data_IF_614155990022
#
_entry.id   IF_614155990022
#
_cell.length_a   1.000
_cell.length_b   1.000
_cell.length_c   1.000
_cell.angle_alpha   90.00
_cell.angle_beta   90.00
_cell.angle_gamma   90.00
#
_symmetry.space_group_name_H-M   'P 1'
#
loop_
_entity.id
_entity.type
_entity.pdbx_description
1 polymer ?
#
# COMPACT_ATOMS: atom_id res chain seq x y z
N UNK A 1 -19.21 -33.12 -0.54
CA UNK A 1 -18.26 -32.70 -1.78
C UNK A 1 -17.48 -31.04 -1.30
N UNK A 2 -16.04 -31.13 -1.47
CA UNK A 2 -15.44 -29.40 -1.38
C UNK A 2 -16.06 -28.84 -2.72
N UNK A 3 -16.40 -27.44 -2.16
CA UNK A 3 -17.14 -26.73 -3.16
C UNK A 3 -15.79 -26.50 -3.77
N UNK A 4 -15.92 -26.28 -5.21
CA UNK A 4 -14.70 -25.71 -6.37
C UNK A 4 -15.14 -24.19 -6.59
N UNK A 5 -13.75 -23.74 -6.53
CA UNK A 5 -14.19 -22.13 -7.21
C UNK A 5 -14.89 -22.60 -8.96
N UNK A 6 -15.67 -21.39 -8.74
CA UNK A 6 -16.11 -21.47 -10.44
C UNK A 6 -15.68 -20.20 -11.43
N UNK A 7 -15.51 -18.86 -10.33
CA UNK A 7 -15.81 -17.48 -11.44
C UNK A 7 -14.85 -16.79 -9.89
N UNK A 8 -14.00 -15.80 -10.42
CA UNK A 8 -13.20 -14.67 -9.99
C UNK A 8 -14.04 -13.49 -10.05
N UNK A 9 -14.00 -12.51 -9.26
CA UNK A 9 -14.35 -11.18 -9.62
C UNK A 9 -13.74 -10.00 -9.18
N UNK A 10 -13.22 -8.95 -9.71
CA UNK A 10 -11.97 -8.18 -9.24
C UNK A 10 -12.54 -6.39 -9.63
N UNK A 11 -13.56 -6.39 -8.38
CA UNK A 11 -13.47 -4.37 -8.56
C UNK A 11 -12.60 -3.91 -8.10
N UNK A 12 -12.22 -2.85 -8.74
CA UNK A 12 -11.71 -1.46 -8.80
C UNK A 12 -12.81 -0.53 -8.69
N UNK A 13 -12.63 0.20 -7.39
CA UNK A 13 -13.52 1.19 -6.85
C UNK A 13 -13.19 3.02 -7.40
N UNK A 14 -13.59 3.25 -7.24
CA UNK A 14 -13.89 4.85 -7.89
C UNK A 14 -13.18 5.54 -6.57
N UNK A 15 -12.14 5.20 -6.02
CA UNK A 15 -12.08 6.53 -4.84
C UNK A 15 -11.06 7.89 -5.45
N UNK A 16 -10.96 7.82 -6.80
CA UNK A 16 -10.03 8.95 -6.88
C UNK A 16 -8.22 8.85 -7.17
N UNK A 17 -7.54 9.36 -6.35
CA UNK A 17 -6.08 8.67 -6.18
C UNK A 17 -6.20 8.34 -5.03
N UNK A 18 -5.92 6.54 -4.92
CA UNK A 18 -5.68 5.99 -4.06
C UNK A 18 -6.54 4.45 -4.30
N UNK A 19 -6.46 3.41 -3.18
CA UNK A 19 -6.88 1.62 -4.09
C UNK A 19 -7.68 1.67 -2.95
N UNK A 20 -8.62 0.57 -3.58
CA UNK A 20 -10.06 0.46 -2.80
C UNK A 20 -9.93 -0.83 -3.69
N UNK A 21 -9.81 -2.09 -3.90
CA UNK A 21 -10.15 -3.18 -4.46
C UNK A 21 -10.96 -4.71 -3.41
N UNK A 22 -11.98 -5.01 -4.30
CA UNK A 22 -12.57 -6.14 -3.57
C UNK A 22 -12.67 -7.13 -5.01
N UNK A 23 -11.84 -8.44 -4.74
CA UNK A 23 -11.91 -9.72 -4.95
C UNK A 23 -12.69 -10.59 -4.33
N UNK A 24 -13.82 -11.09 -5.44
CA UNK A 24 -14.51 -12.17 -4.86
C UNK A 24 -14.98 -13.44 -5.25
N UNK A 25 -14.70 -14.35 -5.07
CA UNK A 25 -14.37 -15.96 -5.55
C UNK A 25 -15.99 -16.82 -5.18
N UNK A 26 -16.37 -16.90 -6.41
CA UNK A 26 -18.02 -17.73 -6.56
C UNK A 26 -17.63 -19.16 -6.44
N UNK A 27 -18.51 -20.26 -5.71
CA UNK A 27 -17.97 -21.26 -5.78
C UNK A 27 -19.57 -22.08 -6.42
N UNK A 28 -19.71 -23.17 -6.97
CA UNK A 28 -20.60 -24.30 -7.16
C UNK A 28 -21.59 -24.94 -6.61
N UNK A 29 -20.99 -24.75 -5.05
CA UNK A 29 -22.05 -24.92 -4.25
C UNK A 29 -21.99 -24.50 -2.91
N UNK A 30 -23.11 -24.17 -2.09
CA UNK A 30 -22.60 -23.41 -0.72
C UNK A 30 -21.50 -23.63 -0.06
N UNK A 31 -20.82 -23.10 0.80
CA UNK A 31 -19.92 -23.86 1.56
C UNK A 31 -20.39 -24.16 2.87
N UNK A 32 -19.76 -24.64 3.39
CA UNK A 32 -20.12 -24.87 5.39
C UNK A 32 -20.53 -24.11 5.94
N UNK A 33 -20.31 -22.71 5.77
CA UNK A 33 -21.28 -22.15 6.60
C UNK A 33 -22.68 -21.70 5.65
N UNK A 34 -22.61 -21.75 4.40
CA UNK A 34 -23.98 -21.55 3.69
C UNK A 34 -23.81 -20.68 2.35
N UNK A 35 -22.72 -19.76 2.42
CA UNK A 35 -22.57 -18.61 1.54
C UNK A 35 -22.13 -19.11 0.35
N UNK A 36 -21.89 -18.54 -0.88
CA UNK A 36 -21.62 -19.05 -1.72
C UNK A 36 -20.27 -17.77 -2.68
N UNK A 37 -20.30 -17.59 -1.80
CA UNK A 37 -19.05 -16.65 -1.98
C UNK A 37 -17.76 -16.25 -0.88
N UNK A 38 -16.94 -15.58 -1.07
CA UNK A 38 -15.56 -15.17 -0.16
C UNK A 38 -15.09 -14.07 -0.61
N UNK A 39 -14.96 -12.83 -0.03
CA UNK A 39 -14.14 -11.70 -0.19
C UNK A 39 -13.02 -10.93 0.20
N UNK A 40 -11.96 -10.47 -0.50
CA UNK A 40 -11.09 -10.07 0.46
C UNK A 40 -11.04 -9.01 -0.23
N UNK A 41 -11.17 -7.76 0.92
CA UNK A 41 -11.22 -6.62 0.48
C UNK A 41 -9.78 -6.02 0.47
N UNK A 42 -9.04 -5.38 -0.60
CA UNK A 42 -7.27 -5.04 -0.89
C UNK A 42 -7.38 -3.39 -0.48
N UNK A 43 -6.95 -2.84 0.61
CA UNK A 43 -6.67 -1.53 0.54
C UNK A 43 -8.21 -0.72 0.69
N UNK A 44 -8.26 0.79 1.11
CA UNK A 44 -9.34 0.92 1.37
C UNK A 44 -8.84 2.51 1.52
N UNK A 45 -8.89 3.18 0.75
CA UNK A 45 -8.18 4.80 0.88
C UNK A 45 -8.14 5.32 -0.22
N UNK A 46 -8.11 6.83 0.03
CA UNK A 46 -7.73 7.82 -1.11
C UNK A 46 -6.98 9.21 -0.50
N UNK A 47 -6.21 9.68 -1.15
CA UNK A 47 -5.56 10.67 -0.83
C UNK A 47 -6.63 12.25 -1.38
N UNK A 48 -7.02 12.11 -2.71
CA UNK A 48 -7.54 13.05 -3.30
C UNK A 48 -9.04 12.19 -4.51
N UNK A 49 -9.87 12.89 -3.72
CA UNK A 49 -11.43 12.52 -4.46
C UNK A 49 -11.64 11.83 -5.77
N UNK A 50 -12.48 11.54 -6.43
CA UNK A 50 -12.31 11.61 -7.86
C UNK A 50 -12.92 12.89 -8.24
N UNK A 51 -12.45 13.02 -9.75
CA UNK A 51 -12.64 14.61 -10.54
C UNK A 51 -14.11 14.85 -10.54
N UNK A 52 -14.61 16.40 -9.95
CA UNK A 52 -15.67 16.80 -10.40
C UNK A 52 -16.68 16.14 -11.42
N UNK A 53 -17.58 15.59 -11.42
CA UNK A 53 -19.11 14.65 -11.91
C UNK A 53 -18.43 13.40 -12.77
N UNK A 54 -17.17 12.53 -12.16
CA UNK A 54 -17.05 11.50 -12.44
C UNK A 54 -17.21 10.08 -11.28
N UNK A 55 -17.67 10.33 -10.06
CA UNK A 55 -18.12 9.52 -9.09
C UNK A 55 -18.48 10.71 -7.92
N UNK A 56 -19.86 9.97 -7.29
CA UNK A 56 -19.71 10.36 -5.92
C UNK A 56 -18.96 9.92 -4.79
N UNK A 57 -17.67 10.89 -4.84
CA UNK A 57 -16.45 10.74 -4.20
C UNK A 57 -16.55 10.92 -2.51
N UNK A 58 -17.36 9.92 -1.63
CA UNK A 58 -16.76 9.80 -0.41
C UNK A 58 -16.43 8.26 0.20
N UNK A 59 -16.03 8.24 0.85
CA UNK A 59 -15.46 6.83 1.09
C UNK A 59 -16.74 6.26 1.41
N UNK A 60 -17.26 7.22 2.63
CA UNK A 60 -18.68 6.21 3.29
C UNK A 60 -19.53 5.52 2.38
N UNK A 61 -19.56 6.15 1.07
CA UNK A 61 -20.85 5.26 -0.36
C UNK A 61 -19.62 4.22 -0.77
N UNK A 62 -18.85 4.16 -1.15
CA UNK A 62 -17.85 3.04 -1.09
C UNK A 62 -18.09 2.20 -0.33
N UNK A 63 -17.70 2.32 0.85
CA UNK A 63 -18.09 1.35 2.10
C UNK A 63 -19.22 0.75 2.22
N UNK A 64 -20.41 1.45 1.73
CA UNK A 64 -21.93 0.81 1.56
C UNK A 64 -22.11 -0.12 0.00
N UNK A 65 -20.76 0.40 -0.96
CA UNK A 65 -21.18 -0.28 -2.23
C UNK A 65 -20.72 -2.05 -1.44
N UNK A 66 -19.26 -1.67 -0.97
CA UNK A 66 -18.47 -3.08 -0.40
C UNK A 66 -19.43 -3.78 0.39
N UNK A 67 -20.24 -3.33 1.58
CA UNK A 67 -20.96 -3.82 2.28
C UNK A 67 -21.93 -4.94 1.63
N UNK A 68 -22.63 -4.10 0.33
CA UNK A 68 -23.88 -4.56 -0.52
C UNK A 68 -22.76 -5.86 -1.40
N UNK A 69 -21.79 -5.26 -2.03
CA UNK A 69 -20.79 -6.89 -3.29
C UNK A 69 -20.83 -7.85 -2.26
N UNK A 70 -20.50 -7.37 -0.88
CA UNK A 70 -19.97 -8.43 -0.18
C UNK A 70 -21.40 -9.34 1.08
N UNK A 71 -22.92 -8.85 0.68
CA UNK A 71 -24.07 -9.05 1.59
C UNK A 71 -23.96 -8.79 3.10
N UNK A 72 -22.69 -8.17 3.15
CA UNK A 72 -22.67 -7.74 4.98
C UNK A 72 -21.19 -8.61 5.41
N UNK A 73 -20.60 -8.94 4.84
CA UNK A 73 -19.76 -10.52 5.24
C UNK A 73 -18.20 -10.46 4.40
N UNK A 74 -17.36 -9.72 5.51
CA UNK A 74 -15.81 -10.06 4.89
C UNK A 74 -14.71 -10.94 5.08
N UNK A 75 -14.49 -11.68 4.89
CA UNK A 75 -13.35 -12.62 5.14
C UNK A 75 -12.10 -12.04 5.34
N UNK A 76 -11.44 -11.60 4.69
CA UNK A 76 -9.99 -10.50 4.77
C UNK A 76 -10.18 -9.06 4.08
N UNK A 77 -8.90 -8.88 4.95
CA UNK A 77 -9.19 -7.64 4.64
C UNK A 77 -7.41 -7.12 4.94
N UNK A 78 -6.68 -6.76 3.62
CA UNK A 78 -5.75 -6.79 3.35
C UNK A 78 -5.25 -5.05 3.40
N UNK A 79 -4.52 -4.76 4.57
CA UNK A 79 -3.81 -3.32 4.19
C UNK A 79 -2.42 -3.29 3.76
N UNK A 80 -2.35 -2.85 3.04
CA UNK A 80 -0.94 -3.37 2.23
C UNK A 80 0.34 -2.23 2.52
N UNK A 81 0.24 -1.13 3.10
CA UNK A 81 1.02 -0.49 3.74
C UNK A 81 0.39 0.74 4.52
N UNK A 82 0.63 1.43 5.75
CA UNK A 82 0.44 2.97 6.02
C UNK A 82 0.50 3.92 5.48
N UNK A 83 -0.13 3.82 4.13
CA UNK A 83 -0.25 5.51 3.37
C UNK A 83 -1.97 5.74 3.16
N UNK A 84 -2.06 6.91 3.58
CA UNK A 84 -3.25 7.74 3.63
C UNK A 84 -4.30 7.56 2.08
N UNK A 85 -3.84 7.52 1.00
CA UNK A 85 -4.12 6.51 -0.20
C UNK A 85 -4.76 5.41 -0.25
N UNK A 86 -4.02 4.36 0.85
CA UNK A 86 -4.40 2.93 1.18
C UNK A 86 -5.98 2.94 2.27
N UNK A 87 -5.59 3.75 3.46
CA UNK A 87 -6.26 3.76 4.47
C UNK A 87 -7.53 4.79 4.61
N UNK A 88 -7.39 6.05 4.06
CA UNK A 88 -8.54 7.04 4.52
C UNK A 88 -9.60 6.66 4.94
N UNK A 89 -10.08 5.79 4.18
CA UNK A 89 -11.53 5.22 4.77
C UNK A 89 -11.77 4.97 5.83
N UNK A 90 -10.80 4.42 6.20
CA UNK A 90 -10.70 4.06 7.91
C UNK A 90 -10.88 5.18 9.05
N UNK A 91 -10.79 6.34 9.03
CA UNK A 91 -11.22 7.55 9.28
C UNK A 91 -12.18 8.21 9.26
N UNK A 92 -13.41 7.89 7.94
CA UNK A 92 -14.68 8.24 7.81
C UNK A 92 -15.40 7.59 8.93
N UNK A 93 -16.46 7.98 9.34
CA UNK A 93 -16.95 8.00 10.44
C UNK A 93 -18.13 6.67 9.87
N UNK A 94 -18.64 6.85 8.89
CA UNK A 94 -19.87 5.89 7.84
C UNK A 94 -18.65 4.75 7.44
N UNK A 95 -17.24 4.81 6.82
CA UNK A 95 -16.50 3.85 6.11
C UNK A 95 -15.98 3.28 7.87
N UNK A 96 -15.81 3.65 8.87
CA UNK A 96 -15.41 3.15 9.94
C UNK A 96 -16.82 2.15 10.60
N UNK A 97 -17.76 2.82 10.65
CA UNK A 97 -18.68 1.91 11.25
C UNK A 97 -18.82 0.86 10.66
N UNK A 98 -18.85 0.97 8.89
CA UNK A 98 -19.30 -0.16 8.13
C UNK A 98 -18.33 -1.33 8.36
N UNK A 99 -17.14 -1.16 7.97
CA UNK A 99 -15.90 -1.41 8.15
C UNK A 99 -15.83 -2.55 9.76
N UNK A 100 -16.36 -1.50 10.93
CA UNK A 100 -16.37 -2.26 12.31
C UNK A 100 -17.56 -3.32 12.05
N UNK A 101 -18.88 -3.52 10.95
CA UNK A 101 -19.41 -4.06 10.97
C UNK A 101 -19.60 -5.41 10.22
N UNK A 102 -18.61 -5.29 9.26
CA UNK A 102 -18.37 -6.23 8.24
C UNK A 102 -17.46 -7.44 9.15
N UNK A 103 -16.55 -6.76 10.12
CA UNK A 103 -15.82 -7.46 10.59
C UNK A 103 -15.22 -8.81 10.30
N UNK A 104 -13.95 -8.30 9.71
CA UNK A 104 -13.10 -9.19 8.77
C UNK A 104 -12.39 -10.05 9.95
N UNK A 105 -12.71 -11.01 9.26
CA UNK A 105 -12.17 -12.66 10.27
C UNK A 105 -10.69 -12.41 9.88
N UNK A 106 -9.69 -12.23 9.25
CA UNK A 106 -8.42 -11.98 8.81
C UNK A 106 -8.27 -10.48 8.44
N UNK A 107 -7.03 -9.66 9.40
CA UNK A 107 -6.55 -8.41 8.74
C UNK A 107 -5.17 -8.27 8.38
N UNK A 108 -4.55 -8.50 6.97
CA UNK A 108 -3.37 -8.58 6.81
C UNK A 108 -2.73 -7.26 6.79
N UNK A 109 -1.58 -7.09 7.17
CA UNK A 109 -0.95 -5.64 7.26
C UNK A 109 0.94 -6.05 7.33
N UNK A 110 1.64 -4.92 7.09
CA UNK A 110 3.07 -4.99 6.53
C UNK A 110 3.46 -5.54 8.35
N UNK A 111 4.53 -6.38 8.38
CA UNK A 111 5.41 -6.52 9.75
C UNK A 111 5.66 -5.34 9.92
N UNK A 112 6.16 -4.32 9.49
CA UNK A 112 7.02 -2.98 10.13
C UNK A 112 5.55 -2.18 10.92
N UNK A 113 4.27 -2.51 10.77
CA UNK A 113 3.38 -2.06 11.46
C UNK A 113 2.94 -2.76 13.09
N UNK A 114 3.32 -3.99 13.28
CA UNK A 114 3.21 -4.19 14.24
C UNK A 114 3.34 -3.76 15.43
N UNK A 115 2.55 -3.31 16.46
CA UNK A 115 2.58 -2.38 17.24
C UNK A 115 3.36 -2.76 18.31
N UNK A 116 3.35 -4.50 18.11
CA UNK A 116 4.85 -4.43 19.50
C UNK A 116 6.03 -4.71 19.00
N UNK A 117 6.66 -4.17 17.68
CA UNK A 117 7.93 -3.86 17.09
C UNK A 117 8.42 -2.82 17.98
N UNK A 118 7.33 -1.79 18.03
CA UNK A 118 8.16 -0.17 18.65
C UNK A 118 8.20 -0.03 20.61
N UNK A 119 6.92 -1.06 21.04
CA UNK A 119 7.13 -1.73 22.08
C UNK A 119 8.63 -2.14 22.90
N UNK A 120 8.93 -3.08 21.57
CA UNK A 120 10.38 -3.53 22.18
C UNK A 120 11.49 -3.02 21.80
N UNK A 121 11.55 -2.16 20.93
CA UNK A 121 12.39 -1.23 20.76
C UNK A 121 13.63 -0.42 21.84
N UNK A 122 14.54 -1.31 22.24
CA UNK A 122 15.31 -0.60 22.99
C UNK A 122 15.77 0.52 21.85
N UNK A 123 16.11 1.60 22.31
CA UNK A 123 16.33 2.82 21.73
C UNK A 123 17.93 3.00 20.85
N UNK A 124 18.88 3.67 20.29
CA UNK A 124 19.24 3.63 19.55
C UNK A 124 20.73 4.21 20.17
N UNK A 125 20.98 2.70 20.69
CA UNK A 125 22.62 2.63 21.64
C UNK A 125 22.32 1.77 22.59
N UNK A 126 22.35 0.57 22.97
CA UNK A 126 22.17 0.26 24.08
C UNK A 126 22.94 -1.35 24.22
N UNK A 127 23.81 -1.47 24.18
CA UNK A 127 24.50 -2.82 24.44
C UNK A 127 23.99 -4.02 25.05
N UNK A 128 23.19 -3.08 26.05
CA UNK A 128 23.39 -4.01 27.76
C UNK A 128 21.87 -4.48 28.08
N UNK A 129 21.18 -4.59 27.90
CA UNK A 129 19.69 -4.40 28.08
C UNK A 129 18.86 -5.97 27.96
N UNK A 130 18.73 -6.72 28.33
CA UNK A 130 17.99 -8.52 27.76
C UNK A 130 16.80 -8.05 26.99
N UNK A 131 17.45 -8.32 25.69
CA UNK A 131 15.86 -8.04 24.76
C UNK A 131 15.45 -9.11 24.84
N UNK A 132 13.80 -8.68 25.27
CA UNK A 132 13.01 -9.98 24.81
C UNK A 132 12.88 -10.00 23.72
N UNK A 133 12.75 -11.75 23.41
CA UNK A 133 12.59 -12.42 22.00
C UNK A 133 11.62 -12.18 21.52
N UNK A 134 12.66 -11.32 19.99
CA UNK A 134 11.92 -10.13 19.37
C UNK A 134 10.77 -11.53 18.15
N UNK A 135 9.15 -10.80 18.40
CA UNK A 135 7.84 -11.76 17.73
C UNK A 135 8.62 -12.07 16.44
N UNK A 136 7.57 -13.29 16.52
CA UNK A 136 7.51 -13.97 15.17
C UNK A 136 8.60 -14.61 14.08
N UNK A 137 10.23 -14.89 15.20
CA UNK A 137 11.27 -14.71 14.82
C UNK A 137 12.18 -13.84 13.59
N UNK A 138 11.29 -12.39 13.72
CA UNK A 138 12.10 -11.37 13.19
C UNK A 138 13.95 -11.05 13.99
N UNK A 139 14.74 -10.31 13.64
CA UNK A 139 15.82 -9.90 14.37
C UNK A 139 15.63 -9.01 15.28
N UNK A 140 16.62 -8.48 16.17
CA UNK A 140 16.75 -7.36 16.36
C UNK A 140 17.18 -5.99 15.53
N UNK A 141 17.71 -6.51 14.59
CA UNK A 141 18.07 -5.70 13.13
C UNK A 141 16.34 -5.25 12.45
N UNK A 142 15.64 -6.41 12.58
CA UNK A 142 14.47 -6.23 12.16
C UNK A 142 13.47 -5.12 12.97
N UNK A 143 13.20 -5.76 14.30
CA UNK A 143 12.71 -4.54 15.20
C UNK A 143 13.38 -3.26 15.31
N UNK A 144 14.23 -2.79 15.42
CA UNK A 144 15.12 -1.58 15.38
C UNK A 144 14.68 -0.66 14.19
N UNK A 145 14.28 -1.33 12.56
CA UNK A 145 13.95 -0.81 11.58
C UNK A 145 12.61 -0.41 11.98
N UNK A 146 11.45 -1.53 12.08
CA UNK A 146 9.90 -1.01 12.43
C UNK A 146 10.05 0.42 13.46
N UNK A 147 10.62 0.23 14.29
CA UNK A 147 10.44 1.11 15.58
C UNK A 147 11.43 2.52 14.79
N UNK A 148 12.22 2.58 14.09
CA UNK A 148 12.61 4.16 13.39
C UNK A 148 12.09 4.44 12.69
N UNK A 149 10.81 3.82 11.57
CA UNK A 149 9.74 4.01 11.04
C UNK A 149 8.81 4.58 11.62
N UNK A 150 8.15 3.89 12.70
CA UNK A 150 7.24 4.25 14.16
C UNK A 150 8.15 5.34 14.56
N UNK A 151 8.78 5.74 14.73
CA UNK A 151 9.80 6.90 15.71
C UNK A 151 9.64 8.40 14.42
N UNK A 152 9.45 8.21 13.30
CA UNK A 152 9.41 9.03 11.84
C UNK A 152 8.35 9.43 11.69
N UNK A 153 7.51 8.72 11.93
CA UNK A 153 5.98 8.87 11.85
C UNK A 153 5.44 9.90 12.58
N UNK A 154 6.23 9.48 14.06
CA UNK A 154 5.75 10.45 14.78
C UNK A 154 6.42 11.80 14.82
N UNK A 155 7.60 11.96 14.62
CA UNK A 155 8.44 13.13 14.51
C UNK A 155 7.45 14.12 13.45
N UNK A 156 7.15 13.21 12.31
CA UNK A 156 6.48 13.79 10.74
C UNK A 156 5.21 14.49 11.93
N UNK A 157 4.55 13.61 12.59
CA UNK A 157 2.92 14.44 13.00
C UNK A 157 3.44 15.38 14.03
N UNK A 158 4.89 15.14 14.69
CA UNK A 158 4.41 16.62 15.62
C UNK A 158 5.40 17.91 14.56
N UNK A 159 5.65 17.82 13.21
CA UNK A 159 6.23 18.79 12.67
C UNK A 159 5.12 19.99 12.17
N UNK A 160 3.66 19.33 12.06
CA UNK A 160 2.58 20.75 11.92
C UNK A 160 2.17 21.30 12.85
N UNK A 161 3.03 21.03 14.17
CA UNK A 161 2.79 22.26 14.98
C UNK A 161 4.30 23.36 14.75
N UNK A 162 4.74 23.30 13.86
CA UNK A 162 5.78 24.59 13.90
C UNK A 162 5.62 25.40 12.85
N UNK A 163 5.78 26.58 13.54
CA UNK A 163 5.36 27.75 12.79
C UNK A 163 6.32 28.15 11.81
N UNK A 164 6.24 28.37 10.55
CA UNK A 164 6.74 28.95 9.36
C UNK A 164 7.33 27.80 8.79
N UNK A 165 6.79 26.90 8.45
CA UNK A 165 6.79 25.90 7.65
C UNK A 165 6.08 26.22 6.47
N UNK A 166 6.47 25.64 5.18
CA UNK A 166 6.18 25.88 3.93
C UNK A 166 4.58 25.08 3.98
N UNK A 167 3.48 25.25 3.05
CA UNK A 167 2.14 25.11 3.57
C UNK A 167 1.98 23.29 2.59
N UNK A 168 3.10 23.10 1.50
CA UNK A 168 3.30 22.13 1.24
C UNK A 168 3.41 20.78 2.14
N UNK A 169 4.56 21.20 2.84
CA UNK A 169 5.43 20.37 3.69
C UNK A 169 4.53 20.47 4.72
N UNK A 170 3.18 21.30 5.27
CA UNK A 170 2.74 21.13 5.98
C UNK A 170 1.65 20.39 6.01
N UNK A 171 1.02 20.35 4.64
CA UNK A 171 -0.22 19.64 4.04
C UNK A 171 0.27 18.03 3.95
N UNK A 172 1.74 17.87 3.31
CA UNK A 172 2.18 16.13 3.56
C UNK A 172 2.53 16.09 5.21
N UNK A 173 2.51 17.09 6.47
CA UNK A 173 2.87 16.26 7.18
C UNK A 173 1.04 15.84 8.10
N UNK A 174 0.45 17.04 7.94
CA UNK A 174 -1.01 16.66 8.15
C UNK A 174 -1.78 15.23 7.72
N UNK A 175 -1.08 14.76 6.39
CA UNK A 175 -1.63 13.68 5.80
C UNK A 175 -1.01 12.60 7.24
N UNK A 176 0.16 12.37 7.48
CA UNK A 176 0.35 11.37 8.43
C UNK A 176 -0.04 11.29 9.64
N UNK A 177 -0.77 12.62 10.18
CA UNK A 177 -1.86 12.58 11.85
C UNK A 177 -3.12 12.27 11.08
N UNK A 178 -3.32 12.49 10.12
CA UNK A 178 -4.93 11.81 9.77
C UNK A 178 -5.22 10.37 9.83
N UNK A 179 -4.14 9.95 9.40
CA UNK A 179 -3.62 8.25 9.73
C UNK A 179 -3.67 7.67 11.10
N UNK A 180 -4.12 8.08 12.44
CA UNK A 180 -3.87 7.94 13.37
C UNK A 180 -5.53 7.24 13.65
N UNK A 181 -6.40 8.12 13.79
CA UNK A 181 -7.61 7.00 13.90
C UNK A 181 -7.86 6.26 13.08
N UNK A 182 -7.73 5.82 11.86
CA UNK A 182 -7.83 4.89 11.02
C UNK A 182 -6.37 3.75 11.68
N UNK A 183 -5.72 4.21 12.23
CA UNK A 183 -4.98 2.72 12.60
C UNK A 183 -5.30 2.07 14.10
N UNK A 184 -5.44 3.48 14.92
CA UNK A 184 -6.85 3.15 15.68
C UNK A 184 -7.78 2.18 15.21
N UNK A 185 -8.37 1.87 14.30
CA UNK A 185 -9.47 1.27 14.58
C UNK A 185 -8.72 -0.04 13.59
N UNK A 186 -7.69 0.05 12.70
CA UNK A 186 -7.49 -1.38 12.09
C UNK A 186 -6.63 -1.93 13.41
N UNK A 187 -5.73 -1.61 14.53
CA UNK A 187 -5.55 -2.19 15.31
C UNK A 187 -6.46 -2.90 16.09
N UNK A 188 -7.61 -2.39 16.38
CA UNK A 188 -9.34 -2.87 16.82
C UNK A 188 -9.44 -4.11 16.36
N UNK A 189 -9.38 -3.99 14.92
CA UNK A 189 -9.89 -4.79 13.91
C UNK A 189 -8.56 -6.06 13.52
N UNK A 190 -7.84 -5.66 14.74
CA UNK A 190 -6.37 -6.72 14.47
C UNK A 190 -6.68 -7.56 15.70
N UNK A 191 -7.44 -7.20 16.61
CA UNK A 191 -7.05 -7.77 18.27
C UNK A 191 -7.25 -9.21 17.92
N UNK A 192 -6.89 -9.88 18.83
CA UNK A 192 -6.36 -11.43 18.97
C UNK A 192 -5.70 -12.02 17.61
N UNK A 193 -6.37 -13.10 17.32
CA UNK A 193 -6.12 -14.30 16.29
C UNK A 193 -6.16 -13.35 14.80
N UNK A 194 -7.11 -12.24 14.59
CA UNK A 194 -7.61 -11.82 13.46
C UNK A 194 -6.16 -10.81 12.55
N UNK A 195 -5.02 -10.24 13.53
CA UNK A 195 -4.19 -9.48 12.82
C UNK A 195 -3.42 -10.52 12.74
N UNK A 196 -2.44 -10.58 11.57
CA UNK A 196 -1.67 -11.09 10.71
C UNK A 196 -0.30 -9.93 9.98
N UNK A 197 1.10 -9.56 10.65
CA UNK A 197 1.83 -9.12 10.26
C UNK A 197 3.17 -9.49 9.59
N UNK A 198 2.80 -9.24 8.25
CA UNK A 198 3.30 -10.29 6.82
C UNK A 198 4.66 -9.52 6.55
N UNK A 199 5.40 -10.60 6.31
CA UNK A 199 6.75 -10.49 5.36
C UNK A 199 7.07 -11.31 4.16
N UNK A 200 8.11 -10.94 3.70
CA UNK A 200 8.20 -11.90 2.43
C UNK A 200 8.37 -13.49 2.91
N UNK A 201 7.92 -14.61 2.21
CA UNK A 201 7.91 -16.09 2.29
C UNK A 201 6.93 -16.38 3.55
N UNK A 202 6.24 -15.31 4.47
CA UNK A 202 5.50 -15.83 5.44
C UNK A 202 3.99 -16.11 4.49
N UNK A 203 3.39 -17.28 5.44
CA UNK A 203 1.91 -17.82 5.00
C UNK A 203 1.20 -16.90 5.59
N UNK A 204 0.08 -15.81 4.95
CA UNK A 204 -0.99 -15.16 4.79
C UNK A 204 -1.65 -15.83 5.79
N UNK A 205 -2.91 -17.24 5.50
CA UNK A 205 -4.08 -17.60 6.08
C UNK A 205 -5.21 -17.34 5.31
N UNK A 206 -4.81 -16.63 4.20
CA UNK A 206 -5.82 -16.57 3.03
C UNK A 206 -6.84 -17.27 2.70
N UNK A 207 -5.74 -19.05 2.72
CA UNK A 207 -6.10 -20.25 2.45
C UNK A 207 -6.81 -21.05 3.11
N UNK A 208 -6.64 -20.22 4.77
CA UNK A 208 -7.37 -20.99 5.68
C UNK A 208 -9.50 -20.60 5.25
N UNK A 209 -9.60 -18.96 4.29
CA UNK A 209 -10.95 -18.67 4.45
C UNK A 209 -11.39 -19.01 3.69
N UNK A 210 -10.67 -18.80 2.27
CA UNK A 210 -11.12 -18.90 1.06
C UNK A 210 -10.75 -20.21 0.31
N UNK A 211 -11.39 -21.13 0.47
CA UNK A 211 -11.17 -22.58 -0.60
C UNK A 211 -10.73 -22.57 -1.31
N UNK A 212 -9.75 -23.17 -1.89
CA UNK A 212 -9.19 -23.44 -3.06
C UNK A 212 -8.30 -22.13 -3.78
N UNK A 213 -7.74 -21.25 -2.82
CA UNK A 213 -6.91 -20.08 -2.83
C UNK A 213 -5.84 -20.52 -2.40
N UNK A 214 -4.91 -20.33 -2.95
CA UNK A 214 -3.26 -20.16 -2.36
C UNK A 214 -2.33 -18.43 -2.51
N UNK A 215 -1.88 -18.16 -1.45
CA UNK A 215 -1.42 -16.86 -1.15
C UNK A 215 0.39 -16.93 -1.28
N UNK A 216 0.09 -16.37 -1.77
CA UNK A 216 2.42 -15.90 -1.31
C UNK A 216 2.33 -14.96 -1.09
N UNK A 217 2.99 -14.45 -0.18
CA UNK A 217 3.24 -13.49 0.17
C UNK A 217 4.97 -12.99 -0.54
N UNK A 218 5.53 -11.93 -1.33
CA UNK A 218 6.50 -11.67 -2.07
C UNK A 218 6.96 -10.37 -1.74
N UNK A 219 6.89 -9.79 -0.80
CA UNK A 219 7.20 -8.45 -0.21
C UNK A 219 6.43 -8.29 1.47
N UNK A 220 6.87 -7.38 1.94
CA UNK A 220 8.53 -6.27 1.96
C UNK A 220 8.87 -7.71 3.00
N UNK A 221 10.60 -7.66 2.41
CA UNK A 221 11.36 -8.15 3.10
C UNK A 221 11.70 -7.75 4.17
N UNK A 222 12.28 -8.67 5.25
CA UNK A 222 12.94 -8.44 6.51
C UNK A 222 14.00 -7.73 6.68
N UNK A 223 14.82 -7.48 7.45
CA UNK A 223 16.08 -7.38 6.97
C UNK A 223 17.20 -8.10 7.51
N UNK A 224 16.70 -9.41 8.25
CA UNK A 224 17.97 -10.31 7.50
C UNK A 224 17.88 -11.44 6.23
N UNK A 225 16.25 -11.05 5.29
CA UNK A 225 15.77 -11.96 4.31
C UNK A 225 16.90 -10.48 3.16
N UNK A 226 17.31 -9.20 3.59
CA UNK A 226 17.69 -8.33 2.78
C UNK A 226 17.93 -7.14 3.42
N UNK A 227 19.56 -7.29 4.14
CA UNK A 227 20.30 -6.73 4.56
C UNK A 227 20.03 -5.14 3.81
N UNK A 228 20.57 -5.19 2.98
CA UNK A 228 20.42 -3.85 2.61
C UNK A 228 18.90 -3.02 2.38
N UNK A 229 18.17 -3.47 2.75
CA UNK A 229 16.57 -2.99 3.50
C UNK A 229 17.34 -2.05 4.25
N UNK A 230 18.09 -2.44 5.58
CA UNK A 230 18.69 -1.64 6.39
C UNK A 230 20.00 -1.30 6.36
N UNK A 231 21.07 -1.26 5.51
CA UNK A 231 22.26 -1.06 5.32
C UNK A 231 22.75 0.03 4.49
N UNK A 232 23.25 0.77 4.61
CA UNK A 232 23.83 2.08 4.12
C UNK A 232 24.43 1.58 2.96
N UNK A 233 24.14 1.99 1.36
CA UNK A 233 24.92 1.65 0.62
C UNK A 233 26.14 3.39 0.05
N UNK A 234 26.83 2.92 -0.39
CA UNK A 234 27.91 4.54 -0.72
C UNK A 234 27.57 4.66 -2.00
N UNK A 235 27.20 4.50 -3.16
CA UNK A 235 27.11 4.13 -4.22
C UNK A 235 25.60 4.39 -5.16
N UNK A 236 24.55 4.32 -4.27
CA UNK A 236 23.24 3.68 -4.39
C UNK A 236 22.95 5.20 -4.28
N UNK A 237 21.78 6.08 -5.21
CA UNK A 237 21.31 8.05 -4.92
C UNK A 237 20.30 7.50 -3.64
N UNK A 238 19.48 6.11 -3.81
CA UNK A 238 18.24 6.15 -3.22
C UNK A 238 17.97 5.90 -1.83
N UNK A 239 18.83 5.74 -1.14
CA UNK A 239 19.28 5.03 0.22
C UNK A 239 18.05 5.81 1.68
N UNK A 240 16.79 5.25 1.73
CA UNK A 240 16.29 6.28 2.54
C UNK A 240 16.16 5.97 3.88
N UNK A 241 16.86 4.82 4.66
CA UNK A 241 16.94 4.50 6.00
C UNK A 241 17.83 6.14 6.75
N UNK A 242 19.23 6.01 5.80
CA UNK A 242 20.38 6.64 6.51
C UNK A 242 19.78 8.40 5.85
N UNK A 243 18.45 8.68 4.88
CA UNK A 243 18.46 9.79 4.77
C UNK A 243 17.03 10.49 5.77
N UNK A 244 16.29 9.16 6.13
CA UNK A 244 15.60 9.18 7.15
C UNK A 244 16.17 9.30 8.58
N UNK A 245 16.84 8.40 8.92
CA UNK A 245 17.69 9.06 10.14
C UNK A 245 18.57 9.85 10.25
N UNK A 246 18.96 10.39 9.02
CA UNK A 246 19.81 11.77 8.78
C UNK A 246 18.37 13.25 9.25
N UNK A 247 17.59 12.99 8.05
CA UNK A 247 16.69 14.20 8.44
C UNK A 247 15.57 13.78 10.07
N UNK A 248 15.61 12.45 11.06
CA UNK A 248 15.46 12.54 12.03
C UNK A 248 16.46 13.40 12.45
N UNK A 249 17.90 13.00 12.88
CA UNK A 249 18.97 13.65 13.56
C UNK A 249 18.40 15.71 13.18
N UNK A 250 18.76 15.81 12.20
CA UNK A 250 18.31 17.56 12.36
C UNK A 250 16.93 17.51 12.99
N UNK A 251 15.65 16.79 12.21
CA UNK A 251 14.31 17.71 13.04
C UNK A 251 14.58 17.02 14.37
N UNK A 252 14.92 16.03 15.13
CA UNK A 252 14.76 15.68 16.39
C UNK A 252 15.74 16.93 16.81
N UNK A 253 17.05 17.55 16.85
CA UNK A 253 18.06 17.90 17.36
C UNK A 253 17.45 20.17 17.09
N UNK A 254 16.26 20.19 16.03
CA UNK A 254 15.55 21.17 16.43
C UNK A 254 13.90 21.54 16.89
N UNK A 255 13.71 20.12 17.31
CA UNK A 255 12.42 19.96 18.03
C UNK A 255 12.64 20.22 19.38
N UNK A 256 14.06 19.49 19.93
CA UNK A 256 14.46 19.64 21.36
C UNK A 256 14.39 20.94 21.81
N UNK A 257 14.96 21.84 20.98
CA UNK A 257 15.17 23.40 21.22
C UNK A 257 14.14 23.67 21.77
N UNK A 258 12.85 23.37 21.29
CA UNK A 258 11.70 24.16 21.65
C UNK A 258 11.49 25.29 20.45
N UNK A 259 10.58 25.24 19.69
CA UNK A 259 10.00 26.29 18.81
C UNK A 259 10.33 27.87 19.25
N UNK A 260 10.93 28.42 19.31
CA UNK A 260 10.86 29.26 19.77
C UNK A 260 9.71 30.64 19.20
N UNK A 261 9.08 31.58 19.72
CA UNK A 261 7.98 32.09 19.45
C UNK A 261 8.75 32.75 18.03
N UNK A 262 7.01 33.34 17.08
CA UNK A 262 7.89 33.56 16.12
C UNK A 262 7.71 35.32 16.59
N UNK A 263 9.66 35.85 16.53
CA UNK A 263 10.32 36.96 16.96
C UNK A 263 9.58 37.95 15.33
N UNK A 264 8.63 38.39 16.11
CA UNK A 264 8.66 40.09 15.23
C UNK A 264 9.82 40.12 15.26
N UNK A 265 10.30 40.63 13.73
CA UNK A 265 11.63 41.71 13.12
C UNK A 265 11.28 42.35 12.49
N UNK A 266 11.66 43.85 12.41
CA UNK A 266 11.14 44.77 11.88
C UNK A 266 12.31 44.13 10.22
N UNK A 267 12.17 45.28 8.75
CA UNK A 267 13.07 44.81 7.78
C UNK A 267 14.79 45.42 8.23
N UNK A 268 15.75 44.48 7.77
CA UNK A 268 17.00 44.94 8.42
C UNK A 268 17.38 43.29 7.72
N UNK A 269 19.13 43.61 8.43
CA UNK A 269 20.49 42.53 7.73
C UNK A 269 19.65 41.19 8.47
N UNK A 270 19.10 40.60 9.65
CA UNK A 270 18.73 39.94 10.64
C UNK A 270 17.83 39.30 9.39
N UNK A 271 16.58 39.74 9.19
CA UNK A 271 15.37 39.36 8.57
C UNK A 271 16.11 38.21 7.64
N UNK A 272 17.10 38.27 6.93
CA UNK A 272 17.29 37.15 5.51
C UNK A 272 18.15 35.94 6.20
N UNK A 273 18.50 35.80 7.79
CA UNK A 273 19.20 35.41 8.49
C UNK A 273 17.80 34.27 9.19
N UNK A 274 17.11 35.00 9.31
CA UNK A 274 15.88 34.08 10.04
C UNK A 274 15.07 33.53 8.56
N UNK A 275 14.59 34.33 7.81
CA UNK A 275 14.42 33.51 6.45
C UNK A 275 15.24 32.58 5.87
N UNK A 276 16.26 32.89 5.95
CA UNK A 276 17.37 31.28 5.39
C UNK A 276 17.07 30.24 6.39
N UNK A 277 17.13 30.65 7.79
CA UNK A 277 17.00 29.61 8.95
C UNK A 277 15.37 28.90 8.86
N UNK A 278 14.34 29.72 8.71
CA UNK A 278 12.91 29.43 8.59
C UNK A 278 13.23 28.04 7.24
N UNK A 279 13.49 28.83 5.85
CA UNK A 279 13.78 27.82 4.60
C UNK A 279 14.88 26.63 4.62
N UNK A 280 16.02 26.68 5.51
CA UNK A 280 16.64 25.60 6.12
C UNK A 280 15.81 24.49 6.91
N UNK A 281 15.14 24.82 7.56
CA UNK A 281 13.67 23.97 8.60
C UNK A 281 13.09 23.27 7.33
N UNK A 282 12.44 24.49 6.49
CA UNK A 282 11.20 23.74 5.53
C UNK A 282 12.15 23.03 4.82
N UNK A 283 13.14 22.81 4.34
CA UNK A 283 13.86 22.04 3.59
C UNK A 283 14.43 21.12 4.47
N UNK A 284 14.35 20.42 5.78
CA UNK A 284 14.58 19.59 6.34
C UNK A 284 13.23 18.96 6.23
N UNK A 285 12.57 19.59 6.78
CA UNK A 285 10.77 19.03 7.36
C UNK A 285 10.70 18.23 6.05
N UNK A 286 10.99 19.23 4.93
CA UNK A 286 10.57 18.24 3.39
C UNK A 286 11.10 17.03 2.86
N UNK A 287 12.61 17.13 2.88
CA UNK A 287 12.86 15.65 2.87
C UNK A 287 13.06 14.39 4.11
N UNK A 288 12.48 14.91 5.27
CA UNK A 288 11.93 14.01 5.93
C UNK A 288 10.46 13.30 5.67
N UNK A 289 9.37 14.39 5.32
CA UNK A 289 8.28 14.03 4.78
C UNK A 289 8.68 13.18 3.77
N UNK A 290 9.18 13.25 2.66
CA UNK A 290 9.29 12.38 1.65
C UNK A 290 10.61 11.40 1.65
N UNK A 291 11.49 11.32 2.77
CA UNK A 291 12.21 10.00 2.88
C UNK A 291 11.27 9.00 3.49
N UNK A 292 10.38 9.15 4.27
CA UNK A 292 9.34 8.28 5.02
C UNK A 292 8.29 7.79 4.02
N UNK A 293 8.05 8.93 3.29
CA UNK A 293 6.99 8.45 1.96
C UNK A 293 7.38 7.53 0.98
N UNK A 294 8.85 7.77 0.98
CA UNK A 294 9.22 6.08 -0.01
C UNK A 294 10.00 5.44 0.65
N UNK A 295 10.15 5.38 2.56
CA UNK A 295 9.79 4.10 3.22
C UNK A 295 8.74 3.66 3.32
N UNK A 296 7.64 4.15 3.27
CA UNK A 296 6.37 3.44 3.96
C UNK A 296 5.96 2.65 2.42
N UNK A 297 5.86 3.34 1.43
CA UNK A 297 5.65 2.42 0.37
C UNK A 297 6.13 1.25 0.10
N UNK A 298 7.73 0.92 0.22
CA UNK A 298 8.56 -0.01 0.36
C UNK A 298 8.15 -0.67 1.33
N UNK A 299 7.46 -0.44 2.25
CA UNK A 299 6.94 -1.62 3.30
C UNK A 299 5.68 -2.36 2.60
N UNK A 300 4.91 -1.96 1.56
CA UNK A 300 4.04 -2.58 0.79
C UNK A 300 3.96 -3.92 1.09
N UNK A 301 2.66 -4.83 1.56
CA UNK A 301 2.55 -6.11 1.25
C UNK A 301 2.47 -6.66 -0.57
N UNK A 302 3.33 -7.34 -1.45
CA UNK A 302 3.54 -7.77 -2.29
C UNK A 302 2.42 -9.33 -2.11
N UNK A 303 1.28 -9.35 -2.96
CA UNK A 303 0.23 -10.32 -2.38
C UNK A 303 0.12 -11.22 -3.81
N UNK A 304 0.71 -12.75 -4.24
CA UNK A 304 0.42 -12.88 -5.33
C UNK A 304 -0.77 -14.24 -4.93
N UNK A 305 -2.01 -14.02 -5.66
CA UNK A 305 -3.19 -14.67 -5.42
C UNK A 305 -3.13 -15.93 -6.04
N UNK A 306 -3.52 -16.82 -6.19
CA UNK A 306 -3.53 -18.22 -7.49
C UNK A 306 -4.98 -18.84 -6.59
N UNK A 307 -5.88 -18.91 -7.42
CA UNK A 307 -6.93 -19.46 -7.78
C UNK A 307 -7.67 -20.42 -8.77
N UNK A 308 -8.04 -21.78 -8.22
CA UNK A 308 -8.13 -22.45 -9.76
C UNK A 308 -7.06 -22.60 -10.56
N UNK A 309 -7.16 -22.29 -12.17
CA UNK A 309 -6.23 -21.62 -13.20
C UNK A 309 -5.43 -20.53 -13.36
N UNK A 310 -6.61 -19.28 -12.22
CA UNK A 310 -5.75 -17.94 -12.10
C UNK A 310 -4.82 -17.41 -11.31
N UNK A 311 -4.20 -16.29 -11.66
CA UNK A 311 -3.50 -15.86 -10.66
C UNK A 311 -3.80 -14.32 -10.82
N UNK A 312 -3.42 -13.69 -9.95
CA UNK A 312 -3.20 -12.13 -9.38
C UNK A 312 -2.37 -11.55 -8.79
N UNK A 313 -1.56 -10.33 -9.54
CA UNK A 313 -0.62 -9.89 -8.53
C UNK A 313 -1.12 -8.27 -7.92
N UNK A 314 -0.90 -8.37 -6.86
CA UNK A 314 -0.99 -6.86 -6.07
C UNK A 314 -0.15 -6.79 -5.20
N UNK A 315 0.80 -5.39 -5.44
CA UNK A 315 2.19 -5.27 -5.55
C UNK A 315 1.75 -3.88 -3.60
N UNK A 316 0.82 -3.33 -4.14
CA UNK A 316 0.56 -1.83 -3.22
C UNK A 316 1.29 -1.26 -3.98
N UNK A 317 2.20 -0.26 -3.54
CA UNK A 317 2.80 0.68 -3.65
C UNK A 317 4.30 0.56 -3.67
N UNK A 318 4.80 -0.43 -3.27
CA UNK A 318 5.82 -1.41 -3.65
C UNK A 318 6.70 -0.87 -4.60
N UNK A 319 8.10 -0.28 -4.46
CA UNK A 319 9.02 0.64 -4.92
C UNK A 319 9.66 -0.42 -5.64
N UNK A 320 11.29 -0.11 -5.66
CA UNK A 320 12.16 -1.27 -6.31
C UNK A 320 13.51 -1.94 -5.36
N UNK A 321 13.21 -1.30 -4.27
CA UNK A 321 13.93 -1.87 -3.19
C UNK A 321 13.00 -2.85 -2.51
N UNK A 322 11.74 -3.06 -2.04
CA UNK A 322 10.53 -4.08 -1.85
C UNK A 322 10.96 -5.37 -2.97
N UNK A 323 10.92 -4.83 -4.17
CA UNK A 323 11.16 -5.86 -4.93
C UNK A 323 12.13 -6.65 -5.28
N UNK A 324 13.33 -6.03 -4.95
CA UNK A 324 14.49 -6.46 -4.82
C UNK A 324 14.72 -7.69 -4.41
N UNK A 325 14.28 -8.20 -3.30
CA UNK A 325 14.44 -9.62 -2.96
C UNK A 325 14.01 -10.44 -4.01
N UNK A 326 12.74 -10.21 -4.17
CA UNK A 326 12.03 -10.90 -5.34
C UNK A 326 12.54 -11.15 -6.81
N UNK A 327 12.70 -9.48 -7.27
CA UNK A 327 13.91 -9.86 -8.79
C UNK A 327 14.95 -10.77 -8.71
N UNK A 328 15.79 -10.48 -7.71
CA UNK A 328 16.77 -11.70 -7.72
C UNK A 328 16.62 -13.18 -7.05
N UNK A 329 15.67 -13.42 -6.77
CA UNK A 329 14.99 -14.82 -6.28
C UNK A 329 14.58 -15.79 -7.79
N UNK A 330 14.35 -14.36 -8.76
CA UNK A 330 13.75 -15.05 -10.28
C UNK A 330 14.90 -15.39 -10.88
N UNK A 331 16.10 -15.41 -10.65
CA UNK A 331 16.87 -15.37 -11.61
C UNK A 331 17.36 -17.46 -11.02
N UNK A 332 17.23 -17.50 -9.53
CA UNK A 332 17.81 -19.16 -9.25
C UNK A 332 16.77 -19.95 -9.01
N UNK A 333 15.20 -19.42 -8.97
CA UNK A 333 13.77 -19.84 -8.77
C UNK A 333 12.57 -19.71 -10.51
N UNK A 334 13.22 -20.91 -11.02
CA UNK A 334 12.38 -21.10 -12.37
C UNK A 334 11.12 -21.05 -12.37
N UNK A 335 10.60 -21.49 -10.58
CA UNK A 335 9.36 -21.13 -10.60
C UNK A 335 8.58 -20.43 -10.45
N UNK A 336 9.37 -19.66 -9.51
CA UNK A 336 9.19 -18.03 -9.29
C UNK A 336 8.53 -17.37 -11.02
N UNK A 337 9.74 -17.61 -11.61
CA UNK A 337 9.94 -16.98 -12.81
C UNK A 337 8.37 -17.25 -13.85
N UNK A 338 8.39 -18.68 -13.78
CA UNK A 338 7.04 -18.81 -14.37
C UNK A 338 5.98 -18.36 -13.75
N UNK A 339 5.60 -18.71 -12.47
CA UNK A 339 4.24 -18.06 -11.86
C UNK A 339 4.24 -16.32 -12.10
N UNK A 340 5.33 -15.87 -11.96
CA UNK A 340 5.21 -14.32 -12.00
C UNK A 340 4.76 -14.13 -13.78
N UNK A 341 5.42 -14.75 -14.74
CA UNK A 341 5.08 -14.70 -16.30
C UNK A 341 3.98 -14.86 -16.75
N UNK A 342 3.04 -15.55 -15.82
CA UNK A 342 1.66 -16.64 -16.06
C UNK A 342 0.75 -15.85 -15.42
N UNK A 343 0.73 -14.69 -14.51
CA UNK A 343 -0.48 -14.03 -14.07
C UNK A 343 -1.31 -13.53 -14.98
N UNK A 344 -2.88 -13.48 -14.44
CA UNK A 344 -3.79 -13.45 -15.64
C UNK A 344 -4.12 -12.30 -14.94
N UNK A 345 -4.39 -11.51 -14.02
CA UNK A 345 -4.42 -10.29 -13.37
C UNK A 345 -3.18 -9.62 -12.55
N UNK A 346 -2.79 -8.00 -13.25
CA UNK A 346 -1.85 -7.16 -12.27
C UNK A 346 -3.12 -5.89 -11.86
N UNK A 347 -2.55 -5.70 -10.50
CA UNK A 347 -2.88 -4.47 -10.16
C UNK A 347 -1.81 -3.61 -10.49
N UNK A 348 -1.76 -2.36 -11.06
CA UNK A 348 -0.69 -1.58 -11.37
C UNK A 348 -0.25 -0.91 -10.07
N UNK A 349 1.12 -0.78 -9.63
CA UNK A 349 1.57 -0.57 -8.61
C UNK A 349 1.71 1.06 -8.26
N UNK A 350 1.48 1.19 -7.37
CA UNK A 350 1.75 2.73 -6.99
C UNK A 350 1.23 3.90 -7.87
N UNK A 351 -0.16 3.67 -8.35
CA UNK A 351 -0.76 4.26 -8.79
C UNK A 351 -0.47 4.93 -10.48
N UNK A 352 0.43 3.62 -11.20
CA UNK A 352 1.17 3.94 -12.07
C UNK A 352 2.39 5.22 -12.22
N UNK A 353 3.18 5.31 -10.65
CA UNK A 353 4.26 5.54 -10.60
C UNK A 353 5.59 4.95 -11.40
N UNK A 354 6.98 5.48 -11.64
CA UNK A 354 7.63 4.97 -12.72
C UNK A 354 8.20 3.68 -12.30
N UNK A 355 8.57 3.73 -10.89
CA UNK A 355 9.40 2.95 -9.96
C UNK A 355 8.79 2.03 -8.99
N UNK A 356 7.19 1.48 -9.74
CA UNK A 356 6.60 0.64 -8.82
C UNK A 356 6.17 -0.69 -9.76
N UNK A 357 6.46 -0.53 -11.64
CA UNK A 357 6.31 -1.99 -11.84
C UNK A 357 7.99 -2.41 -12.30
N UNK A 358 8.67 -3.08 -12.11
CA UNK A 358 9.97 -3.47 -12.40
C UNK A 358 10.19 -3.96 -13.86
N UNK A 359 10.74 -3.32 -15.19
CA UNK A 359 11.27 -3.58 -16.22
C UNK A 359 11.11 -5.29 -16.60
N UNK A 360 11.60 -5.63 -15.49
CA UNK A 360 12.19 -7.47 -15.47
C UNK A 360 10.75 -8.12 -15.26
N UNK A 361 9.70 -7.41 -15.20
CA UNK A 361 8.12 -8.33 -14.51
C UNK A 361 7.40 -7.71 -15.85
N UNK A 362 7.74 -6.76 -16.42
CA UNK A 362 7.42 -6.20 -17.90
C UNK A 362 7.79 -6.72 -18.76
N UNK A 363 8.74 -7.32 -19.31
CA UNK A 363 9.85 -8.32 -20.09
C UNK A 363 9.04 -9.57 -20.03
N UNK A 364 8.74 -10.22 -18.99
CA UNK A 364 8.13 -11.70 -19.11
C UNK A 364 6.94 -11.89 -19.25
N UNK A 365 6.14 -10.60 -19.07
CA UNK A 365 4.49 -10.47 -20.10
C UNK A 365 5.00 -9.70 -21.67
N UNK A 366 5.61 -9.33 -22.02
CA UNK A 366 6.34 -9.12 -23.21
C UNK A 366 6.62 -10.14 -24.08
N UNK A 367 7.19 -11.61 -23.04
CA UNK A 367 7.37 -13.00 -23.64
C UNK A 367 5.94 -13.74 -24.06
N UNK A 368 5.00 -13.08 -23.29
CA UNK A 368 3.81 -13.94 -23.66
C UNK A 368 3.43 -14.39 -25.12
N UNK A 369 3.07 -15.77 -25.48
CA UNK A 369 3.11 -15.68 -26.74
C UNK A 369 1.07 -15.66 -27.10
N UNK A 370 1.18 -15.72 -28.53
CA UNK A 370 -0.01 -15.26 -28.81
C UNK A 370 -1.25 -15.94 -28.64
N UNK A 371 -0.85 -17.10 -28.43
CA UNK A 371 -2.09 -18.19 -28.03
C UNK A 371 -2.44 -18.26 -26.58
N UNK A 372 -1.64 -17.51 -25.73
CA UNK A 372 -1.76 -17.22 -24.62
C UNK A 372 -2.94 -15.64 -24.32
N UNK A 373 -3.84 -15.75 -23.45
CA UNK A 373 -4.89 -14.91 -23.24
C UNK A 373 -3.61 -13.63 -22.93
N UNK A 374 -3.98 -12.06 -23.13
CA UNK A 374 -3.85 -11.40 -23.10
C UNK A 374 -3.64 -10.61 -21.18
N UNK A 375 -2.61 -10.41 -20.13
CA UNK A 375 -2.77 -10.10 -19.38
C UNK A 375 -4.24 -9.08 -19.16
N UNK A 376 -4.76 -9.06 -18.02
CA UNK A 376 -5.32 -7.68 -17.25
C UNK A 376 -5.19 -7.00 -16.32
N UNK A 377 -4.59 -5.47 -16.62
CA UNK A 377 -4.17 -4.66 -15.66
C UNK A 377 -5.03 -3.94 -15.61
N UNK A 378 -5.59 -3.39 -14.32
CA UNK A 378 -5.90 -2.69 -13.18
C UNK A 378 -5.61 -1.55 -12.64
N UNK A 379 -5.40 -0.36 -12.64
CA UNK A 379 -5.01 0.64 -12.10
C UNK A 379 -5.41 1.92 -11.61
N UNK A 380 -5.73 1.95 -10.16
CA UNK A 380 -6.33 2.92 -9.69
C UNK A 380 -5.86 4.07 -9.69
N UNK A 381 -6.20 5.14 -10.12
CA UNK A 381 -5.43 6.40 -10.16
C UNK A 381 -6.30 7.97 -10.52
N UNK A 382 -5.65 8.83 -10.33
CA UNK A 382 -6.26 10.26 -11.02
C UNK A 382 -5.14 10.99 -11.81
N UNK A 383 -4.94 11.03 -12.91
CA UNK A 383 -4.40 12.47 -13.70
C UNK A 383 -4.22 13.51 -12.54
N UNK A 384 -2.86 14.39 -12.98
CA UNK A 384 -2.55 15.61 -12.32
C UNK A 384 -2.56 15.90 -10.67
N UNK A 385 -2.60 14.73 -10.11
CA UNK A 385 -2.46 14.43 -8.69
C UNK A 385 -1.01 15.16 -8.31
N UNK A 386 -0.21 14.04 -8.91
CA UNK A 386 1.43 14.09 -8.15
C UNK A 386 2.09 14.41 -9.44
N UNK A 387 3.18 15.22 -9.79
CA UNK A 387 4.48 15.34 -10.51
C UNK A 387 3.38 16.13 -11.80
N UNK A 388 4.73 16.48 -12.49
CA UNK A 388 4.40 16.87 -13.72
C UNK A 388 5.61 16.37 -14.72
N UNK A 389 5.62 15.85 -16.20
CA UNK A 389 6.43 14.92 -17.09
C UNK A 389 6.76 14.01 -16.92
N UNK A 390 8.19 14.01 -16.24
CA UNK A 390 8.67 12.12 -16.02
C UNK A 390 8.56 11.85 -14.69
N UNK A 391 7.89 12.80 -13.91
CA UNK A 391 7.24 12.55 -12.03
C UNK A 391 5.86 12.69 -12.08
N UNK A 392 5.31 12.43 -13.09
CA UNK A 392 4.05 12.42 -13.12
C UNK A 392 3.05 11.04 -13.02
N UNK A 393 2.36 10.56 -12.41
CA UNK A 393 1.40 9.83 -11.65
C UNK A 393 0.13 9.58 -11.98
N UNK A 394 -0.57 9.20 -13.08
CA UNK A 394 0.39 7.84 -13.87
C UNK A 394 1.78 8.89 -14.53
N UNK A 395 2.32 8.00 -14.83
CA UNK A 395 3.63 7.99 -15.89
C UNK A 395 2.92 7.98 -17.14
N UNK A 396 3.08 8.57 -18.04
CA UNK A 396 2.81 7.99 -19.61
C UNK A 396 3.88 6.73 -20.28
N UNK A 397 4.83 6.70 -20.25
CA UNK A 397 5.86 5.78 -20.48
C UNK A 397 5.00 4.14 -20.28
N UNK A 398 5.06 4.35 -18.71
CA UNK A 398 4.76 3.09 -17.98
C UNK A 398 3.11 2.67 -18.69
N UNK A 399 2.44 3.50 -18.49
CA UNK A 399 1.16 3.09 -19.31
C UNK A 399 0.93 2.89 -20.82
N UNK A 400 2.14 3.64 -21.41
CA UNK A 400 2.04 3.16 -22.70
C UNK A 400 2.84 1.76 -22.75
N UNK A 401 3.53 1.25 -22.18
CA UNK A 401 4.39 0.02 -21.72
C UNK A 401 3.03 -0.64 -21.39
N UNK A 402 2.50 -0.62 -20.61
CA UNK A 402 1.37 -1.67 -20.02
C UNK A 402 0.83 -1.88 -21.03
N UNK A 403 0.10 -1.04 -21.54
CA UNK A 403 -0.66 -1.48 -23.05
C UNK A 403 -0.53 -2.14 -24.24
N UNK A 404 1.05 -2.27 -24.54
CA UNK A 404 1.61 -3.38 -25.18
C UNK A 404 1.20 -4.78 -24.57
N UNK A 405 1.46 -5.14 -22.93
CA UNK A 405 1.41 -6.13 -23.15
C UNK A 405 0.32 -6.96 -22.44
N UNK A 406 -0.84 -5.86 -21.98
CA UNK A 406 -2.02 -6.08 -21.26
C UNK A 406 -3.26 -5.33 -21.90
N UNK A 407 -4.32 -5.51 -21.80
CA UNK A 407 -5.97 -4.62 -21.16
C UNK A 407 -5.45 -3.83 -20.47
N UNK A 408 -5.33 -3.05 -20.41
CA UNK A 408 -5.29 -1.93 -19.09
C UNK A 408 -6.36 -1.11 -18.93
N UNK A 409 -7.06 -1.30 -17.27
CA UNK A 409 -8.15 -0.78 -17.45
C UNK A 409 -7.54 0.55 -16.10
N UNK A 410 -8.12 1.47 -16.16
CA UNK A 410 -8.09 2.71 -15.30
C UNK A 410 -9.17 3.44 -14.41
N UNK A 411 -9.40 3.83 -13.47
CA UNK A 411 -10.59 4.03 -12.74
C UNK A 411 -10.64 5.89 -13.61
N UNK A 412 -9.20 7.04 -13.78
CA UNK A 412 -9.55 7.99 -14.25
C UNK A 412 -10.09 8.22 -15.80
N UNK A 413 -10.71 6.86 -16.23
CA UNK A 413 -11.21 6.12 -17.68
C UNK A 413 -12.80 6.53 -17.36
N UNK A 414 -13.05 6.52 -16.47
CA UNK A 414 -14.48 6.60 -15.97
C UNK A 414 -15.57 7.94 -16.07
N UNK A 415 -15.52 7.83 -16.90
CA UNK A 415 -16.54 9.12 -16.98
C UNK A 415 -17.73 9.64 -17.29
N UNK A 416 -18.50 8.35 -17.45
CA UNK A 416 -19.99 8.22 -17.41
C UNK A 416 -20.32 8.09 -16.17
N UNK A 417 -20.06 8.32 -14.48
CA UNK A 417 -20.54 8.25 -13.37
C UNK A 417 -20.49 6.78 -13.01
N UNK A 418 -19.70 6.39 -13.65
CA UNK A 418 -19.31 4.40 -13.18
C UNK A 418 -18.32 4.70 -11.46
N UNK A 419 -19.42 3.72 -10.22
CA UNK A 419 -18.68 4.03 -9.10
C UNK A 419 -17.32 3.14 -8.80
N UNK A 420 -17.18 1.91 -9.81
CA UNK A 420 -15.96 0.61 -10.11
C UNK A 420 -16.14 0.18 -11.38
N UNK A 421 -14.96 0.28 -11.63
CA UNK A 421 -14.08 -1.04 -12.56
C UNK A 421 -14.74 -2.76 -11.98
N UNK A 422 -15.07 -3.47 -13.40
CA UNK A 422 -15.53 -4.92 -12.45
C UNK A 422 -15.24 -5.86 -13.93
N UNK A 423 -13.75 -6.53 -13.48
CA UNK A 423 -13.59 -7.82 -14.08
C UNK A 423 -13.83 -9.38 -13.64
N UNK A 424 -14.16 -10.07 -15.15
CA UNK A 424 -14.35 -11.26 -13.98
C UNK A 424 -13.74 -12.36 -14.69
N UNK A 425 -13.29 -13.37 -14.34
CA UNK A 425 -13.24 -14.72 -14.98
C UNK A 425 -14.05 -15.90 -14.57
N UNK A 426 -13.53 -16.77 -15.70
CA UNK A 426 -13.57 -18.23 -15.11
C UNK A 426 -12.62 -18.77 -14.50
N UNK A 427 -12.91 -19.34 -13.18
CA UNK A 427 -11.94 -19.53 -12.14
C UNK A 427 -10.91 -20.92 -12.81
N UNK A 428 -11.16 -21.83 -13.91
CA UNK A 428 -10.40 -22.71 -14.33
C UNK A 428 -9.38 -21.85 -15.71
N UNK A 429 -9.81 -20.86 -16.37
CA UNK A 429 -9.24 -21.20 -17.92
C UNK A 429 -9.03 -19.49 -18.22
N UNK A 430 -9.44 -18.77 -17.68
CA UNK A 430 -8.94 -16.90 -17.40
C UNK A 430 -9.66 -17.25 -19.22
N UNK A 431 -9.69 -15.69 -20.04
CA UNK A 431 -9.15 -14.62 -19.21
C UNK A 431 -10.47 -13.73 -18.39
N UNK A 432 -9.51 -12.79 -17.62
CA UNK A 432 -10.45 -11.68 -17.29
C UNK A 432 -11.19 -10.94 -18.12
N UNK A 433 -12.38 -10.63 -18.25
CA UNK A 433 -13.24 -9.65 -18.92
C UNK A 433 -13.93 -8.43 -18.32
N UNK A 434 -13.82 -7.87 -18.75
CA UNK A 434 -14.83 -6.48 -18.32
C UNK A 434 -16.56 -7.18 -18.17
N UNK A 435 -16.70 -6.59 -16.89
CA UNK A 435 -18.24 -6.29 -16.55
C UNK A 435 -18.89 -5.13 -17.30
N UNK A 436 -19.68 -5.06 -18.35
CA UNK A 436 -20.69 -3.86 -18.46
C UNK A 436 -20.98 -3.53 -17.57
N UNK A 437 -20.70 -2.07 -17.06
CA UNK A 437 -21.39 -1.37 -15.66
C UNK A 437 -23.03 -1.04 -15.59
N UNK A 438 -23.74 -1.98 -15.17
CA UNK A 438 -24.75 -1.73 -14.87
C UNK A 438 -25.25 -0.69 -13.47
N UNK A 439 -25.81 0.31 -13.76
CA UNK A 439 -26.16 1.30 -12.42
C UNK A 439 -27.29 0.71 -12.03
N UNK A 440 -27.22 -0.07 -11.00
CA UNK A 440 -28.96 -0.67 -10.02
C UNK A 440 -29.67 0.43 -9.91
N UNK A 441 -31.41 0.27 -10.40
CA UNK A 441 -32.00 1.46 -10.53
C UNK A 441 -32.07 1.87 -9.02
#
# INVERSE_FOLDING_TARGET
>A
MVSTPIRVRVRMYQVGFGDCFLVSVEYDEPLADGRSERHILIDYGTSHSPREGMARGRMGDIAALIQKHTEGELDVLVVTHRHRDHLRGFEVDAGAAIMKKLAPKLVLRSWTEDPVLSATANGPGDPGLGAAEPPNGLSSASVRYAALLAQAQEHVAKLTQLVGLDDEVRAAAEDQLKNAEAVALLDELSLGERGRYLHAGMESGIDDLVPGMQSTVLGPPTVDQDPRVAKQREDDPEYWLRALGASLRVVGSAADAGAPAPIAHGPGPVSWLIDRLANQRSQSAARLVRDLDDALNNTSIILLLKVGGLSMLFPGDAQIENWRLTLERLKDEPQLRERLAGIDLYKVGHHGSRNATPRSLHALWKDRGPEQPRLAAVMSTRQDVHGEGDGAVPQPQLVTALREVADLYSTDDLVGGEEWIELEADAAHGPFRLVPFVKDA
#
